data_IF_015147150692
#
_entry.id   IF_015147150692
#
_cell.length_a   1.000
_cell.length_b   1.000
_cell.length_c   1.000
_cell.angle_alpha   90.00
_cell.angle_beta   90.00
_cell.angle_gamma   90.00
#
_symmetry.space_group_name_H-M   'P 1'
#
loop_
_entity.id
_entity.type
_entity.pdbx_description
1 polymer ?
#
# COMPACT_ATOMS: atom_id res chain seq x y z
N UNK A 1 11.38 14.71 -5.54
CA UNK A 1 11.79 13.53 -5.24
C UNK A 1 12.84 12.57 -5.44
N UNK A 2 13.07 11.29 -4.60
CA UNK A 2 13.67 10.58 -5.18
C UNK A 2 13.27 9.19 -5.17
N UNK A 3 14.56 7.59 -5.20
CA UNK A 3 13.91 6.62 -5.13
C UNK A 3 13.19 6.37 -3.44
N UNK A 4 12.55 5.65 -3.23
CA UNK A 4 12.32 4.92 -1.96
C UNK A 4 12.13 3.76 -2.02
N UNK A 5 13.05 3.24 -1.17
CA UNK A 5 12.96 1.58 -0.99
C UNK A 5 12.33 1.04 0.29
N UNK A 6 11.63 -0.03 -0.11
CA UNK A 6 10.53 -0.56 0.97
C UNK A 6 11.27 -2.23 0.97
N UNK A 7 10.95 -2.60 2.11
CA UNK A 7 10.88 -3.70 3.06
C UNK A 7 9.63 -4.36 3.00
N UNK A 8 9.61 -5.82 2.59
CA UNK A 8 8.33 -6.15 2.55
C UNK A 8 8.30 -7.41 3.66
N UNK A 9 7.37 -8.06 5.10
CA UNK A 9 7.32 -8.68 6.00
C UNK A 9 6.27 -9.76 5.15
N UNK A 10 7.43 -10.36 4.17
CA UNK A 10 5.86 -11.52 3.75
C UNK A 10 5.22 -12.80 4.76
N UNK A 11 6.07 -12.87 5.51
CA UNK A 11 5.70 -14.09 6.74
C UNK A 11 4.82 -13.77 7.35
N UNK A 12 4.65 -12.33 7.85
CA UNK A 12 3.49 -11.77 8.43
C UNK A 12 2.48 -11.57 8.04
N UNK A 13 2.39 -10.86 6.71
CA UNK A 13 1.35 -10.48 5.79
C UNK A 13 1.81 -10.85 4.21
N UNK A 14 1.54 -12.42 4.33
CA UNK A 14 1.81 -12.76 3.10
C UNK A 14 1.18 -12.54 1.70
N UNK A 15 -0.53 -12.19 2.37
CA UNK A 15 -1.39 -11.82 1.04
C UNK A 15 -1.18 -10.37 0.50
N UNK A 16 -1.06 -9.71 1.98
CA UNK A 16 -0.98 -8.17 1.65
C UNK A 16 0.74 -8.08 0.79
N UNK A 17 1.41 -8.25 1.39
CA UNK A 17 2.67 -8.30 0.39
C UNK A 17 2.55 -8.47 -1.20
N UNK A 18 1.96 -9.61 -1.87
CA UNK A 18 1.66 -10.56 -2.76
C UNK A 18 0.80 -9.54 -3.34
N UNK A 19 -0.21 -8.86 -3.08
CA UNK A 19 -0.79 -8.28 -3.44
C UNK A 19 0.04 -6.68 -3.64
N UNK A 20 0.60 -6.25 -2.80
CA UNK A 20 1.00 -4.98 -3.04
C UNK A 20 2.34 -5.21 -4.35
N UNK A 21 3.34 -6.15 -4.06
CA UNK A 21 4.30 -6.34 -4.81
C UNK A 21 3.92 -6.99 -6.58
N UNK A 22 2.55 -7.65 -6.74
CA UNK A 22 1.80 -7.84 -7.85
C UNK A 22 1.41 -6.73 -8.53
N UNK A 23 0.74 -5.19 -7.85
CA UNK A 23 0.32 -4.55 -7.94
C UNK A 23 1.41 -3.62 -8.95
N UNK A 24 2.47 -3.11 -8.02
CA UNK A 24 3.99 -2.45 -8.55
C UNK A 24 4.17 -3.37 -9.68
N UNK A 25 4.38 -4.79 -9.66
CA UNK A 25 4.99 -5.49 -11.13
C UNK A 25 4.20 -4.99 -12.17
N UNK A 26 2.62 -4.82 -12.21
CA UNK A 26 2.00 -4.64 -12.74
C UNK A 26 2.30 -3.26 -13.70
N UNK A 27 2.93 -2.53 -12.94
CA UNK A 27 2.98 -0.83 -12.98
C UNK A 27 1.94 -0.09 -12.22
N UNK A 28 0.80 -0.60 -11.28
CA UNK A 28 -0.51 -0.30 -11.27
C UNK A 28 -0.49 0.98 -10.49
N UNK A 29 0.48 1.55 -9.81
CA UNK A 29 0.86 2.79 -8.88
C UNK A 29 1.91 3.63 -9.95
N UNK A 30 2.13 3.45 -10.83
CA UNK A 30 3.05 4.33 -12.41
C UNK A 30 1.71 5.63 -12.25
N UNK A 31 2.89 6.94 -12.20
CA UNK A 31 1.53 8.05 -11.87
C UNK A 31 0.44 8.41 -11.33
N UNK A 32 0.22 7.21 -10.24
CA UNK A 32 -0.60 7.49 -8.91
C UNK A 32 -0.33 8.91 -7.66
N UNK A 33 -0.98 9.37 -7.40
CA UNK A 33 -0.59 11.05 -6.84
C UNK A 33 -0.50 10.25 -5.21
N UNK A 34 -0.09 10.85 -4.64
CA UNK A 34 -0.31 11.04 -3.42
C UNK A 34 -1.11 12.14 -2.81
N UNK A 35 -2.30 11.57 -2.82
CA UNK A 35 -3.99 12.64 -2.54
C UNK A 35 -3.73 12.86 -1.68
N UNK A 36 -3.30 12.59 -0.04
CA UNK A 36 -3.80 12.56 1.39
C UNK A 36 -2.09 13.46 1.81
N UNK A 37 -1.89 13.99 2.40
CA UNK A 37 -0.72 14.53 3.09
C UNK A 37 -1.36 14.94 4.44
N UNK A 38 -1.05 14.53 5.22
CA UNK A 38 -0.82 14.60 7.00
C UNK A 38 0.39 14.65 7.26
N UNK A 39 0.73 16.37 7.79
CA UNK A 39 2.02 16.85 8.25
C UNK A 39 1.77 15.77 9.92
N UNK A 40 3.39 15.48 9.91
CA UNK A 40 3.75 14.60 11.48
C UNK A 40 2.94 13.73 11.30
N UNK A 41 2.01 13.04 10.48
CA UNK A 41 0.97 11.83 10.67
C UNK A 41 1.35 10.82 9.27
N UNK A 42 0.94 10.98 8.20
CA UNK A 42 0.88 10.29 7.09
C UNK A 42 0.88 10.89 5.79
N UNK A 43 1.58 10.21 5.24
CA UNK A 43 1.09 10.21 3.37
C UNK A 43 0.18 9.08 2.92
N UNK A 44 -0.89 9.08 1.73
CA UNK A 44 -1.24 8.16 1.08
C UNK A 44 -1.82 8.56 -0.11
N UNK A 45 -1.19 7.15 -0.80
CA UNK A 45 -1.21 7.35 -2.08
C UNK A 45 -1.61 5.73 -2.24
N UNK A 46 -1.51 5.38 -3.77
CA UNK A 46 -2.05 4.02 -4.53
C UNK A 46 -3.35 4.04 -4.90
N UNK A 47 -4.36 5.11 -4.80
CA UNK A 47 -5.25 5.48 -5.80
C UNK A 47 -5.15 5.78 -7.23
N UNK A 48 -5.54 5.59 -8.14
CA UNK A 48 -5.17 5.60 -9.90
C UNK A 48 -5.96 6.67 -9.87
N UNK A 49 -7.45 7.09 -9.17
CA UNK A 49 -8.23 7.85 -9.66
C UNK A 49 -8.24 9.51 -8.62
N UNK A 50 -6.75 8.90 -8.18
CA UNK A 50 -6.80 10.23 -6.74
C UNK A 50 -7.48 11.04 -5.90
N UNK A 51 -9.04 10.12 -6.28
CA UNK A 51 -9.67 10.53 -5.09
C UNK A 51 -10.12 10.06 -3.68
N UNK A 52 -9.24 8.57 -3.23
CA UNK A 52 -9.09 8.36 -2.10
C UNK A 52 -10.58 7.22 -1.80
N UNK A 53 -10.99 7.48 -3.28
CA UNK A 53 -12.25 6.11 -3.06
C UNK A 53 -12.10 4.62 -3.72
N UNK A 54 -10.98 5.15 -4.70
CA UNK A 54 -10.73 3.90 -5.87
C UNK A 54 -9.78 3.21 -5.10
N UNK A 55 -9.54 2.30 -6.29
CA UNK A 55 -8.05 1.47 -6.24
C UNK A 55 -9.43 -0.22 -6.14
N UNK A 56 -8.19 -1.17 -6.62
CA UNK A 56 -8.39 -2.35 -6.23
C UNK A 56 -7.16 -3.24 -5.95
N UNK A 57 -7.42 -4.07 -5.74
CA UNK A 57 -6.78 -5.88 -5.22
C UNK A 57 -6.56 -6.66 -6.51
N UNK A 58 -5.52 -6.93 -6.54
CA UNK A 58 -5.45 -8.45 -7.20
C UNK A 58 -6.14 -9.78 -7.30
N UNK A 59 -7.17 -9.59 -6.05
CA UNK A 59 -7.95 -11.11 -5.40
C UNK A 59 -9.48 -9.96 -5.70
N UNK A 60 -9.76 -8.94 -6.63
CA UNK A 60 -10.99 -7.96 -6.22
C UNK A 60 -10.90 -6.95 -5.40
N UNK A 61 -12.38 -6.43 -4.77
CA UNK A 61 -12.32 -5.14 -4.05
C UNK A 61 -12.08 -5.00 -2.68
N UNK A 62 -11.99 -6.10 -1.98
CA UNK A 62 -11.26 -6.08 -0.72
C UNK A 62 -10.50 -7.42 -0.36
N UNK A 63 -9.83 -7.67 0.48
CA UNK A 63 -9.20 -9.17 0.92
C UNK A 63 -8.61 -8.65 2.44
N UNK A 64 -8.84 -9.99 3.30
CA UNK A 64 -9.14 -10.10 5.03
C UNK A 64 -7.71 -9.46 5.39
N UNK A 65 -7.87 -8.76 6.70
CA UNK A 65 -6.63 -8.52 7.17
C UNK A 65 -5.59 -9.44 8.23
N UNK A 66 -4.48 -8.95 8.05
CA UNK A 66 -3.40 -9.40 8.09
C UNK A 66 -2.44 -8.69 9.53
N UNK A 67 -3.44 -9.05 10.37
CA UNK A 67 -2.85 -8.52 11.96
C UNK A 67 -1.91 -9.17 12.60
N UNK A 68 -0.52 -8.85 13.31
CA UNK A 68 0.33 -9.43 14.12
C UNK A 68 0.61 -8.92 14.73
N UNK A 69 1.27 -9.27 16.22
CA UNK A 69 1.18 -8.15 17.39
C UNK A 69 2.28 -7.87 17.73
N UNK A 70 4.18 -8.15 16.20
CA UNK A 70 5.00 -7.75 16.20
C UNK A 70 4.98 -6.55 15.44
N UNK A 71 3.76 -6.21 14.83
CA UNK A 71 3.86 -5.78 13.86
C UNK A 71 3.34 -4.33 14.50
N UNK A 72 3.64 -3.40 15.10
CA UNK A 72 2.73 -2.03 15.62
C UNK A 72 3.24 -0.99 14.74
N UNK A 73 2.48 0.36 14.86
CA UNK A 73 2.99 1.58 15.02
C UNK A 73 3.10 2.04 16.12
N UNK A 74 4.74 2.10 16.30
CA UNK A 74 5.26 2.96 17.58
C UNK A 74 6.21 4.23 16.42
N UNK A 75 5.10 5.04 17.03
CA UNK A 75 5.19 6.55 16.57
C UNK A 75 6.92 7.21 17.43
#
# INVERSE_FOLDING_TARGET
MGPLVLELYWKHAPRTCKNFAELCRRGYYNGTKFHRVIKDFMVQGGDPTGTGRGGASIYGKQFEDELHPELKFTG
#
